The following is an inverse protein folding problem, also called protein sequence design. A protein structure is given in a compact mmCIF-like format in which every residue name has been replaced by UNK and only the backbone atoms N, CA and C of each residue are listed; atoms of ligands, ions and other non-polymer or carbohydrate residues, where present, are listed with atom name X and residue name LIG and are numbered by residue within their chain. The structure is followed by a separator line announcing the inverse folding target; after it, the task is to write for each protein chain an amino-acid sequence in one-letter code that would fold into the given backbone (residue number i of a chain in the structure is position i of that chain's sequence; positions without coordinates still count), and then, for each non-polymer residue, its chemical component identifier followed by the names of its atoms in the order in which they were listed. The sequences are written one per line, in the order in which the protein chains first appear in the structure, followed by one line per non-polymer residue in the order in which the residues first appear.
data_IF_282799411850
#
_entry.id   IF_282799411850
#
_cell.length_a   1.000
_cell.length_b   1.000
_cell.length_c   1.000
_cell.angle_alpha   90.00
_cell.angle_beta   90.00
_cell.angle_gamma   90.00
#
_symmetry.space_group_name_H-M   'P 1'
#
loop_
_entity.id
_entity.type
_entity.pdbx_description
1 polymer ?
#
# COMPACT_ATOMS: atom_id res chain seq x y z
N UNK A 1 1.09 -17.78 3.31
CA UNK A 1 2.31 -16.93 3.92
C UNK A 1 2.71 -15.99 2.72
N UNK A 2 3.33 -15.00 3.18
CA UNK A 2 3.63 -13.84 2.24
C UNK A 2 5.20 -14.03 2.67
N UNK A 3 5.93 -13.88 1.31
CA UNK A 3 7.71 -13.73 1.20
C UNK A 3 7.80 -12.64 0.32
N UNK A 4 8.88 -12.45 1.14
CA UNK A 4 9.85 -11.07 0.52
C UNK A 4 10.49 -11.91 -0.88
N UNK A 5 11.09 -11.40 -1.82
CA UNK A 5 12.03 -11.55 -2.76
C UNK A 5 13.44 -12.25 -2.74
N UNK A 6 13.57 -12.26 -1.15
CA UNK A 6 15.12 -12.96 -0.99
C UNK A 6 14.32 -13.93 0.18
N UNK A 7 13.40 -13.99 0.28
CA UNK A 7 12.59 -15.74 0.63
C UNK A 7 12.39 -15.35 2.37
N UNK A 8 12.53 -14.37 2.84
CA UNK A 8 11.93 -14.19 3.94
C UNK A 8 10.69 -13.92 4.21
N UNK A 9 10.28 -14.48 4.86
CA UNK A 9 8.61 -14.56 5.76
C UNK A 9 8.37 -13.60 6.50
N UNK A 10 7.00 -12.51 5.84
CA UNK A 10 6.88 -11.31 6.33
C UNK A 10 6.03 -11.78 7.18
N UNK A 11 6.87 -11.57 8.56
CA UNK A 11 5.71 -12.22 10.00
C UNK A 11 4.60 -10.83 10.59
N UNK A 12 4.53 -10.22 10.22
CA UNK A 12 3.59 -8.82 10.82
C UNK A 12 3.30 -8.17 9.62
N UNK A 13 1.65 -8.53 8.87
CA UNK A 13 1.08 -8.08 8.07
C UNK A 13 0.09 -7.62 8.71
N UNK A 14 0.03 -6.23 8.48
CA UNK A 14 -1.42 -5.44 9.24
C UNK A 14 -2.50 -5.31 8.08
N UNK A 15 -3.42 -5.47 8.65
CA UNK A 15 -5.14 -5.93 8.05
C UNK A 15 -4.25 -7.02 7.80
N UNK A 16 -3.98 -8.46 8.30
CA UNK A 16 -3.69 -9.62 7.77
C UNK A 16 -4.84 -10.46 6.86
N UNK A 17 -5.82 -10.42 7.76
CA UNK A 17 -7.00 -11.15 7.35
C UNK A 17 -7.62 -10.57 5.87
N UNK A 18 -7.73 -9.03 6.26
CA UNK A 18 -8.21 -8.38 4.99
C UNK A 18 -6.97 -8.67 3.47
N UNK A 19 -5.84 -8.17 4.09
CA UNK A 19 -4.55 -8.98 2.35
C UNK A 19 -4.89 -10.14 2.51
N UNK A 20 -5.08 -11.43 3.11
CA UNK A 20 -5.23 -12.74 2.52
C UNK A 20 -6.76 -12.87 1.62
N UNK A 21 -7.86 -12.31 2.11
CA UNK A 21 -9.05 -11.99 1.64
C UNK A 21 -8.71 -11.32 -0.18
N UNK A 22 -7.87 -10.26 -0.08
CA UNK A 22 -7.97 -9.38 -1.22
C UNK A 22 -7.22 -10.34 -2.44
N UNK A 23 -6.38 -10.66 -1.85
CA UNK A 23 -5.74 -11.78 -2.95
C UNK A 23 -5.85 -12.89 -2.85
N UNK A 24 -7.04 -13.72 -2.54
CA UNK A 24 -7.93 -14.65 -2.55
C UNK A 24 -8.48 -14.24 -3.95
N UNK A 25 -9.21 -13.40 -3.83
CA UNK A 25 -10.13 -12.93 -4.71
C UNK A 25 -9.97 -12.36 -5.87
N UNK A 26 -8.95 -11.34 -5.63
CA UNK A 26 -8.04 -11.25 -6.91
C UNK A 26 -7.34 -12.59 -7.71
N UNK A 27 -7.39 -13.64 -7.15
CA UNK A 27 -6.55 -14.59 -7.90
C UNK A 27 -4.96 -14.44 -8.08
N UNK A 28 -4.06 -15.09 -7.94
CA UNK A 28 -2.67 -15.10 -8.08
C UNK A 28 -2.26 -14.39 -9.40
N UNK A 29 -2.98 -14.54 -10.19
CA UNK A 29 -1.95 -13.65 -11.83
C UNK A 29 -2.60 -12.42 -11.63
N UNK A 30 -3.94 -12.07 -11.31
CA UNK A 30 -4.17 -10.56 -10.64
C UNK A 30 -3.45 -9.90 -9.90
N UNK A 31 -2.98 -10.58 -8.52
CA UNK A 31 -2.18 -10.17 -7.46
C UNK A 31 -0.99 -9.56 -7.95
N UNK A 32 -0.35 -10.27 -8.76
CA UNK A 32 0.60 -10.67 -9.65
C UNK A 32 1.08 -9.34 -10.36
N UNK A 33 0.06 -8.61 -11.11
CA UNK A 33 -0.54 -7.92 -12.13
C UNK A 33 0.14 -6.63 -11.16
N UNK A 34 -1.24 -6.53 -10.37
CA UNK A 34 -1.07 -5.22 -8.91
C UNK A 34 0.49 -5.21 -8.68
N UNK A 35 1.51 -5.71 -8.23
CA UNK A 35 2.56 -5.74 -7.70
C UNK A 35 3.82 -5.28 -8.75
N UNK A 36 3.38 -5.88 -9.44
CA UNK A 36 4.31 -5.09 -10.87
C UNK A 36 3.70 -3.59 -11.23
N UNK A 37 2.77 -3.56 -11.60
CA UNK A 37 2.03 -2.08 -11.29
C UNK A 37 2.51 -0.96 -10.89
N UNK A 38 2.82 -1.36 -9.37
CA UNK A 38 2.60 -0.92 -7.85
C UNK A 38 4.08 -0.55 -8.24
N UNK A 39 5.17 -1.83 -8.52
CA UNK A 39 6.20 -1.34 -8.69
C UNK A 39 7.08 -0.71 -9.58
N UNK A 40 6.65 -0.94 -10.40
CA UNK A 40 6.98 0.23 -11.43
C UNK A 40 6.83 1.70 -11.12
N UNK A 41 5.49 2.33 -10.51
CA UNK A 41 4.81 3.53 -9.53
C UNK A 41 6.17 3.66 -9.20
N UNK A 42 6.71 2.73 -8.00
CA UNK A 42 7.65 3.24 -6.97
C UNK A 42 8.78 3.41 -7.49
N UNK A 43 9.64 2.57 -8.60
CA UNK A 43 10.70 2.46 -9.54
C UNK A 43 10.39 4.12 -10.07
N UNK A 44 9.69 4.51 -10.72
CA UNK A 44 9.78 6.25 -11.04
C UNK A 44 9.48 7.02 -9.95
N UNK A 45 9.46 6.73 -8.74
CA UNK A 45 10.06 7.85 -7.91
C UNK A 45 11.39 8.07 -7.34
N UNK A 46 11.74 9.34 -7.58
CA UNK A 46 13.32 9.83 -7.40
C UNK A 46 13.54 9.50 -5.85
N UNK A 47 14.67 8.99 -5.34
CA UNK A 47 15.07 9.22 -4.22
C UNK A 47 15.65 10.83 -4.12
N UNK A 48 15.23 11.24 -2.81
CA UNK A 48 15.60 12.31 -2.55
C UNK A 48 17.09 12.75 -2.53
N UNK A 49 17.95 13.80 -2.86
CA UNK A 49 19.51 13.98 -3.32
C UNK A 49 20.56 13.81 -2.18
N UNK A 50 19.69 14.41 -0.70
CA UNK A 50 20.85 14.47 -0.41
C UNK A 50 19.96 13.56 0.92
N UNK A 51 19.22 13.02 1.24
CA UNK A 51 19.08 11.83 2.22
C UNK A 51 19.26 10.40 1.32
N UNK A 52 18.99 10.15 0.20
CA UNK A 52 18.88 8.83 -0.50
C UNK A 52 17.54 8.25 -0.02
N UNK A 53 16.40 8.73 0.47
CA UNK A 53 15.45 8.08 0.41
C UNK A 53 14.51 8.27 -0.14
N UNK A 54 13.19 7.55 -0.65
CA UNK A 54 12.11 8.19 -1.29
C UNK A 54 10.90 8.11 -0.20
N UNK A 55 10.28 9.03 -0.75
CA UNK A 55 8.61 9.99 -0.08
C UNK A 55 7.66 9.29 -0.65
N UNK A 56 6.78 8.71 0.01
CA UNK A 56 5.44 8.19 -0.54
C UNK A 56 4.41 8.36 0.12
N UNK A 57 3.43 8.49 -0.03
CA UNK A 57 1.91 9.03 0.10
C UNK A 57 1.12 8.04 -0.71
N UNK A 58 0.68 7.01 -0.21
CA UNK A 58 -0.54 6.40 -0.49
C UNK A 58 -1.66 7.36 -0.87
N UNK A 59 -1.86 8.02 -0.14
CA UNK A 59 -3.42 8.85 -0.60
C UNK A 59 -3.20 9.27 -1.70
N UNK A 60 -2.07 10.35 -1.65
CA UNK A 60 -2.18 11.23 -3.06
C UNK A 60 -1.32 9.88 -4.55
N UNK A 61 -0.82 9.55 -4.14
CA UNK A 61 -0.75 8.01 -5.19
C UNK A 61 -2.22 7.60 -5.74
N UNK A 62 -2.60 7.12 -4.95
CA UNK A 62 -4.04 7.05 -5.09
C UNK A 62 -5.04 7.94 -5.70
N UNK A 63 -4.95 9.16 -5.19
CA UNK A 63 -5.35 10.28 -6.15
C UNK A 63 -4.78 10.13 -7.22
N UNK A 64 -3.79 10.26 -7.72
CA UNK A 64 -2.96 10.67 -9.17
C UNK A 64 -3.67 9.74 -10.33
N UNK A 65 -3.76 8.52 -10.16
CA UNK A 65 -4.20 6.98 -10.51
C UNK A 65 -5.37 7.28 -10.87
N UNK A 66 -6.17 8.42 -10.47
CA UNK A 66 -7.75 8.17 -10.78
C UNK A 66 -7.98 8.88 -12.64
N UNK A 67 -8.81 8.01 -13.32
CA UNK A 67 -9.24 6.97 -13.10
C UNK A 67 -8.43 5.63 -13.01
N UNK A 68 -7.98 4.48 -11.98
CA UNK A 68 -7.39 3.54 -11.90
C UNK A 68 -6.95 2.68 -12.73
N UNK A 69 -5.55 2.64 -13.34
CA UNK A 69 -5.45 1.96 -14.52
C UNK A 69 -5.71 0.73 -14.41
N UNK A 70 -6.17 -0.67 -15.36
CA UNK A 70 -5.67 -2.05 -15.29
C UNK A 70 -3.60 -2.27 -15.09
N UNK A 71 -3.67 -3.44 -14.08
CA UNK A 71 -4.62 -3.94 -12.91
C UNK A 71 -5.23 -3.15 -11.76
N UNK A 72 -4.74 -2.03 -11.25
CA UNK A 72 -5.14 -1.47 -10.20
C UNK A 72 -6.63 -1.55 -10.18
N UNK A 73 -7.83 -0.93 -11.07
CA UNK A 73 -8.76 -0.85 -11.15
C UNK A 73 -9.40 -1.99 -10.37
N UNK A 74 -8.76 -3.39 -10.58
CA UNK A 74 -9.04 -4.94 -9.93
C UNK A 74 -9.17 -5.07 -8.37
N UNK A 75 -9.09 -3.90 -7.83
CA UNK A 75 -8.36 -3.71 -6.10
C UNK A 75 -9.98 -2.99 -5.96
N UNK A 76 -10.96 -1.92 -6.62
CA UNK A 76 -12.16 -1.97 -6.79
C UNK A 76 -13.21 -2.55 -6.87
N UNK A 77 -12.98 -3.58 -7.64
CA UNK A 77 -13.68 -4.77 -8.06
C UNK A 77 -14.02 -5.71 -6.73
N UNK A 78 -12.89 -6.27 -6.09
CA UNK A 78 -12.96 -7.10 -5.02
C UNK A 78 -12.98 -6.09 -3.78
N UNK A 79 -13.20 -4.92 -3.28
CA UNK A 79 -13.53 -4.21 -2.95
C UNK A 79 -15.15 -4.19 -2.65
N UNK A 80 -15.79 -4.05 -4.00
CA UNK A 80 -17.26 -4.42 -3.92
C UNK A 80 -17.65 -5.72 -3.72
N UNK A 81 -16.79 -6.65 -3.72
CA UNK A 81 -17.29 -8.19 -3.84
C UNK A 81 -16.73 -8.61 -2.14
N UNK A 82 -16.39 -7.41 -1.32
CA UNK A 82 -16.02 -7.54 0.05
C UNK A 82 -16.97 -7.06 0.72
N UNK A 83 -16.93 -5.58 0.21
CA UNK A 83 -18.26 -5.23 1.36
C UNK A 83 -19.97 -5.54 0.70
N UNK A 84 -19.85 -6.30 -0.03
CA UNK A 84 -21.43 -6.67 -0.76
C UNK A 84 -22.15 -5.52 -1.29
N UNK A 85 -23.59 -5.96 -1.70
CA UNK A 85 -23.92 -5.13 -3.17
C UNK A 85 -24.92 -3.99 -1.92
N UNK A 86 -25.18 -4.22 -0.58
CA UNK A 86 -25.78 -2.99 -0.10
C UNK A 86 -24.62 -2.20 0.75
N UNK A 87 -23.16 -2.15 0.16
CA UNK A 87 -22.06 -1.27 0.51
C UNK A 87 -22.67 0.00 0.01
N UNK A 88 -22.23 0.92 0.76
CA UNK A 88 -22.24 2.66 0.58
C UNK A 88 -21.04 2.77 -0.70
N UNK A 89 -21.25 3.38 -1.89
CA UNK A 89 -19.58 3.85 -2.57
C UNK A 89 -18.85 4.16 -1.52
N UNK A 90 -18.56 5.00 -0.37
CA UNK A 90 -17.74 5.31 0.50
C UNK A 90 -17.13 4.29 1.03
N UNK A 91 -17.69 2.88 1.67
CA UNK A 91 -17.40 2.12 2.29
C UNK A 91 -16.58 1.00 0.99
N UNK A 92 -17.09 1.03 -0.31
CA UNK A 92 -16.03 0.49 -1.55
C UNK A 92 -15.04 0.94 -1.39
N UNK A 93 -14.98 2.81 -1.63
CA UNK A 93 -13.74 3.17 -1.97
C UNK A 93 -12.77 3.07 -1.00
N UNK A 94 -13.41 3.69 0.38
CA UNK A 94 -12.51 2.99 2.16
C UNK A 94 -11.62 1.70 1.82
N UNK A 95 -11.91 0.49 1.24
CA UNK A 95 -11.93 -0.79 1.27
C UNK A 95 -10.93 -1.14 0.20
N UNK A 96 -11.18 -0.26 -1.12
CA UNK A 96 -10.21 -0.23 -2.13
C UNK A 96 -9.16 0.45 -1.42
N UNK A 97 -9.31 1.71 -0.95
CA UNK A 97 -7.59 2.67 -0.60
C UNK A 97 -6.82 1.34 0.43
N UNK A 98 -7.45 1.01 1.22
CA UNK A 98 -6.90 -0.07 2.09
C UNK A 98 -6.23 -1.39 1.88
N UNK A 99 -7.05 -1.82 0.55
CA UNK A 99 -6.42 -3.33 -0.04
C UNK A 99 -5.50 -2.21 -0.75
N UNK A 100 -5.52 -1.45 -1.46
CA UNK A 100 -4.35 -0.54 -2.22
C UNK A 100 -2.81 -0.05 -1.08
N UNK A 101 -3.00 0.38 -0.46
CA UNK A 101 -2.45 0.61 0.42
C UNK A 101 -1.42 -1.17 1.32
N UNK A 102 -2.44 -2.12 1.79
CA UNK A 102 -1.78 -3.40 1.77
C UNK A 102 -0.54 -3.84 0.80
N UNK A 103 -0.90 -3.31 -0.67
CA UNK A 103 -0.32 -4.34 -1.82
C UNK A 103 0.73 -3.14 -2.02
N UNK A 104 0.95 -2.01 -1.35
CA UNK A 104 2.47 -1.54 -1.64
C UNK A 104 3.12 -1.35 -0.08
N UNK A 105 2.57 -1.66 0.84
CA UNK A 105 3.38 -1.77 2.11
C UNK A 105 3.76 -3.39 1.78
N UNK A 106 3.24 -4.51 1.14
CA UNK A 106 3.85 -5.53 0.89
C UNK A 106 5.00 -5.53 -0.32
N UNK A 107 5.04 -4.21 -1.32
CA UNK A 107 6.25 -3.99 -1.88
C UNK A 107 7.17 -3.44 -1.79
N UNK A 108 7.47 -2.50 -0.28
CA UNK A 108 8.02 -1.98 0.38
C UNK A 108 8.54 -3.17 1.42
N UNK A 109 8.31 -4.29 1.99
CA UNK A 109 8.57 -4.79 2.87
C UNK A 109 9.35 -6.05 1.57
N UNK A 110 8.86 -6.35 0.56
CA UNK A 110 9.81 -7.22 -0.96
C UNK A 110 11.40 -6.34 -0.97
N UNK A 111 11.32 -5.37 -0.72
CA UNK A 111 12.93 -4.31 -1.25
C UNK A 111 13.59 -3.73 -0.20
N UNK A 112 15.08 -4.00 -0.22
CA UNK A 112 15.76 -3.27 0.10
C UNK A 112 16.08 -2.08 0.74
N UNK A 113 15.53 -1.20 0.85
CA UNK A 113 15.19 0.55 0.52
C UNK A 113 14.62 1.04 1.83
N UNK A 114 15.40 2.76 1.79
CA UNK A 114 14.69 3.28 3.10
C UNK A 114 13.57 4.03 2.09
N UNK A 115 12.76 4.52 3.20
CA UNK A 115 10.85 5.03 3.04
C UNK A 115 11.27 5.98 3.76
N UNK A 116 10.39 7.02 3.23
CA UNK A 116 9.67 7.95 4.39
C UNK A 116 8.06 7.57 3.77
N UNK A 117 7.20 7.04 4.73
CA UNK A 117 5.84 7.19 4.46
C UNK A 117 5.31 8.27 5.39
N UNK A 118 4.65 9.00 4.34
CA UNK A 118 3.97 10.41 4.84
C UNK A 118 1.98 10.04 4.73
N UNK A 119 1.60 9.73 6.13
CA UNK A 119 0.29 9.56 6.27
C UNK A 119 -0.87 11.04 6.47
N UNK A 120 -1.42 11.41 5.60
CA UNK A 120 -1.82 13.09 5.63
C UNK A 120 -3.27 12.72 6.46
N UNK A 121 -3.03 12.09 7.28
CA UNK A 121 -4.32 11.98 9.02
C UNK A 121 -3.85 11.89 10.43
N UNK A 122 -2.46 11.88 10.73
CA UNK A 122 -1.38 11.74 11.71
C UNK A 122 -1.41 13.09 11.52
N UNK A 123 -1.83 14.22 12.68
CA UNK A 123 -0.82 15.35 12.76
C UNK A 123 0.23 14.30 13.83
N UNK A 124 0.91 15.72 14.09
CA UNK A 124 2.38 14.68 14.55
C UNK A 124 2.30 14.44 16.03
N UNK A 125 1.18 14.22 16.40
CA UNK A 125 0.97 13.31 17.72
C UNK A 125 0.08 12.52 17.50
N UNK A 126 -0.44 11.88 16.62
CA UNK A 126 -1.38 10.51 16.61
C UNK A 126 -0.88 9.18 16.56
N UNK A 127 -1.82 8.35 18.06
CA UNK A 127 -1.48 7.62 18.27
C UNK A 127 -1.25 6.22 18.01
N UNK A 128 -1.81 6.17 16.28
CA UNK A 128 -1.83 5.21 15.50
C UNK A 128 -0.81 4.85 14.41
N UNK A 129 0.23 5.75 14.94
CA UNK A 129 1.67 5.19 14.22
C UNK A 129 2.19 3.67 14.63
N UNK A 130 1.58 2.61 13.81
CA UNK A 130 2.15 1.69 13.71
C UNK A 130 3.47 1.95 12.54
N UNK A 131 4.61 1.70 12.81
CA UNK A 131 5.62 1.48 12.18
C UNK A 131 5.76 0.32 11.75
N UNK A 132 6.25 0.10 10.57
CA UNK A 132 5.99 -0.96 9.54
C UNK A 132 7.17 -0.83 8.47
N UNK A 133 8.64 -1.63 9.38
CA UNK A 133 9.56 -1.00 8.56
C UNK A 133 10.34 -0.55 8.97
N UNK A 134 12.02 -0.29 8.70
CA UNK A 134 13.09 0.76 8.89
C UNK A 134 12.65 1.97 8.24
N UNK A 135 11.26 2.83 8.96
CA UNK A 135 10.83 4.25 8.66
C UNK A 135 11.40 4.84 9.58
N UNK A 136 12.21 5.78 8.96
CA UNK A 136 12.75 6.91 10.36
C UNK A 136 11.70 8.03 9.51
N UNK A 137 10.76 8.79 10.77
CA UNK A 137 10.13 9.93 10.82
C UNK A 137 11.09 11.00 11.16
N UNK A 138 10.83 11.75 10.19
CA UNK A 138 11.80 12.92 10.44
C UNK A 138 10.67 13.66 11.65
N UNK A 139 10.72 13.95 12.61
CA UNK A 139 10.08 15.08 13.63
C UNK A 139 10.73 16.38 12.90
N UNK A 140 10.06 16.76 12.64
CA UNK A 140 9.47 18.64 11.95
C UNK A 140 10.31 19.11 13.62
N UNK A 141 12.04 19.02 13.69
CA UNK A 141 12.19 20.27 14.89
C UNK A 141 12.17 22.04 13.99
N UNK A 142 11.00 22.27 14.72
CA UNK A 142 11.07 23.86 14.50
C UNK A 142 10.24 23.85 15.81
#
# INVERSE_FOLDING_TARGET
MLFTPDGKQIKRVPHASDFRAAIQLLGASRAEGVRRALNRIIDEMPPDKETGRRTFNSAQVASQLQPWPYPLAGLYDIALDIEGNDATGRQVYDRAGLIFALFVWECFMARQERWVLQDQGAGPSGPNQEIMGAVYQELGLD
#
